data_IF_208933928724
#
_entry.id   IF_208933928724
#
_cell.length_a   1.000
_cell.length_b   1.000
_cell.length_c   1.000
_cell.angle_alpha   90.00
_cell.angle_beta   90.00
_cell.angle_gamma   90.00
#
_symmetry.space_group_name_H-M   'P 1'
#
loop_
_entity.id
_entity.type
_entity.pdbx_description
1 polymer ?
#
# COMPACT_ATOMS: atom_id res chain seq x y z
N UNK A 1 12.02 -7.18 -22.45
CA UNK A 1 12.23 -6.13 -21.11
C UNK A 1 12.53 -4.68 -21.41
N UNK A 2 13.89 -4.42 -22.54
CA UNK A 2 13.83 -2.98 -22.96
C UNK A 2 12.72 -2.15 -23.39
N UNK A 3 11.94 -2.95 -23.89
CA UNK A 3 10.45 -2.01 -24.54
C UNK A 3 10.01 -1.53 -23.71
N UNK A 4 9.68 -2.56 -22.76
CA UNK A 4 8.73 -2.51 -21.13
C UNK A 4 9.26 -0.92 -20.94
N UNK A 5 10.49 -1.12 -20.58
CA UNK A 5 10.50 -0.10 -20.31
C UNK A 5 10.64 1.51 -20.38
N UNK A 6 10.97 1.37 -21.42
CA UNK A 6 11.31 2.37 -22.80
C UNK A 6 9.47 2.97 -23.16
N UNK A 7 8.30 2.29 -23.03
CA UNK A 7 6.80 2.68 -22.95
C UNK A 7 6.39 3.15 -21.27
N UNK A 8 7.20 2.70 -20.45
CA UNK A 8 6.66 2.96 -19.32
C UNK A 8 7.70 4.66 -18.94
N UNK A 9 8.60 4.79 -19.27
CA UNK A 9 9.52 5.94 -18.91
C UNK A 9 8.61 6.89 -20.02
N UNK A 10 8.18 6.74 -21.20
CA UNK A 10 7.58 7.79 -22.37
C UNK A 10 6.16 8.42 -21.31
N UNK A 11 5.14 7.16 -21.08
CA UNK A 11 4.29 7.68 -20.11
C UNK A 11 4.32 8.94 -19.18
N UNK A 12 5.38 8.35 -18.45
CA UNK A 12 5.83 9.73 -17.44
C UNK A 12 5.85 10.85 -17.69
N UNK A 13 6.32 11.22 -19.43
CA UNK A 13 7.20 12.22 -19.55
C UNK A 13 5.96 13.19 -19.84
N UNK A 14 5.72 14.58 -19.08
CA UNK A 14 4.88 15.42 -19.64
C UNK A 14 4.88 16.05 -21.37
N UNK A 15 4.35 16.72 -21.54
CA UNK A 15 3.79 17.09 -22.24
C UNK A 15 5.24 18.42 -23.19
N UNK A 16 5.47 19.11 -21.71
CA UNK A 16 6.32 20.33 -21.94
C UNK A 16 7.67 19.57 -22.09
N UNK A 17 7.91 18.34 -21.14
CA UNK A 17 9.10 17.67 -21.30
C UNK A 17 9.55 17.12 -22.39
N UNK A 18 8.63 16.69 -23.44
CA UNK A 18 8.58 15.93 -24.18
C UNK A 18 8.90 17.14 -25.66
N UNK A 19 8.44 18.41 -25.53
CA UNK A 19 8.79 19.41 -26.09
C UNK A 19 10.13 19.75 -26.22
N UNK A 20 10.52 19.94 -24.97
CA UNK A 20 12.51 20.09 -24.50
C UNK A 20 12.76 18.84 -24.86
N UNK A 21 12.58 18.11 -24.56
CA UNK A 21 13.42 16.91 -25.30
C UNK A 21 13.71 16.96 -26.92
N UNK A 22 12.75 17.09 -27.27
CA UNK A 22 12.27 17.44 -29.02
C UNK A 22 13.27 18.71 -29.28
N UNK A 23 13.29 20.37 -28.55
CA UNK A 23 13.87 21.03 -29.16
C UNK A 23 15.12 20.84 -29.19
N UNK A 24 15.74 20.28 -27.97
CA UNK A 24 17.40 19.78 -27.68
C UNK A 24 17.79 18.27 -29.24
N UNK A 25 16.74 17.98 -29.47
CA UNK A 25 17.26 16.90 -30.62
C UNK A 25 17.26 17.84 -32.01
N UNK A 26 16.31 19.01 -32.13
CA UNK A 26 16.07 19.07 -32.93
C UNK A 26 17.70 19.71 -34.55
N UNK A 27 18.37 20.14 -33.26
CA UNK A 27 19.99 20.54 -33.76
C UNK A 27 21.37 19.55 -33.73
N UNK A 28 21.15 18.49 -33.35
CA UNK A 28 22.02 17.74 -33.36
C UNK A 28 22.09 16.71 -34.73
N UNK A 29 23.35 16.17 -35.06
CA UNK A 29 23.35 15.60 -36.44
C UNK A 29 23.41 14.10 -36.21
N UNK A 30 23.93 13.67 -35.34
CA UNK A 30 23.34 12.47 -35.06
C UNK A 30 22.22 11.50 -35.10
N UNK A 31 21.97 10.53 -35.94
CA UNK A 31 21.22 9.54 -36.38
C UNK A 31 20.11 9.13 -35.36
N UNK A 32 21.10 9.05 -34.04
CA UNK A 32 20.24 8.92 -33.13
C UNK A 32 19.33 9.86 -32.33
N UNK A 33 19.56 11.07 -32.32
CA UNK A 33 18.96 12.25 -31.97
C UNK A 33 17.86 12.46 -32.80
N UNK A 34 18.65 11.98 -34.53
CA UNK A 34 17.38 12.25 -35.34
C UNK A 34 16.19 11.52 -35.28
N UNK A 35 16.41 10.11 -35.24
CA UNK A 35 15.44 9.21 -34.40
C UNK A 35 14.44 9.27 -33.52
N UNK A 36 15.30 9.68 -32.42
CA UNK A 36 14.23 10.27 -31.45
C UNK A 36 13.25 11.61 -31.87
N UNK A 37 14.05 12.91 -32.14
CA UNK A 37 13.13 13.65 -33.03
C UNK A 37 12.04 12.99 -33.54
N UNK A 38 11.70 12.18 -34.59
CA UNK A 38 11.27 11.90 -35.21
C UNK A 38 9.94 10.95 -34.81
N UNK A 39 10.49 10.63 -33.49
CA UNK A 39 9.59 9.78 -32.38
C UNK A 39 9.10 10.59 -31.74
N UNK A 40 9.36 11.48 -31.36
CA UNK A 40 8.61 12.74 -30.21
C UNK A 40 7.99 13.60 -31.00
N UNK A 41 7.90 13.53 -32.58
CA UNK A 41 7.24 14.45 -33.38
C UNK A 41 5.38 13.70 -34.20
N UNK A 42 6.22 12.26 -33.85
CA UNK A 42 4.99 11.35 -33.88
C UNK A 42 3.80 11.57 -33.13
N UNK A 43 2.25 11.83 -33.38
CA UNK A 43 1.21 11.40 -32.85
C UNK A 43 0.84 10.35 -32.44
N UNK A 44 1.02 9.67 -31.43
CA UNK A 44 0.41 8.57 -30.84
C UNK A 44 -1.02 8.15 -30.54
N UNK A 45 -2.08 8.08 -31.23
CA UNK A 45 -3.66 7.28 -30.59
C UNK A 45 -3.00 6.89 -29.34
N UNK A 46 -2.29 5.82 -28.85
CA UNK A 46 -1.96 5.05 -27.92
C UNK A 46 -0.36 4.76 -27.53
N UNK A 47 0.23 4.95 -26.35
CA UNK A 47 1.40 5.00 -25.96
C UNK A 47 2.14 3.73 -26.58
N UNK A 48 1.49 2.47 -26.56
CA UNK A 48 1.64 1.62 -27.14
C UNK A 48 2.90 1.33 -28.70
N UNK A 49 1.75 2.47 -29.56
CA UNK A 49 2.45 2.75 -30.99
C UNK A 49 4.03 3.37 -31.01
N UNK A 50 4.48 3.45 -30.08
CA UNK A 50 6.02 3.44 -29.62
C UNK A 50 7.21 2.89 -30.02
N UNK A 51 6.80 1.70 -29.59
CA UNK A 51 7.60 0.09 -30.54
C UNK A 51 7.82 0.19 -31.72
N UNK A 52 6.16 -0.20 -32.37
CA UNK A 52 6.40 -0.44 -33.76
C UNK A 52 6.71 0.96 -34.43
N UNK A 53 6.78 2.18 -34.31
CA UNK A 53 7.20 3.35 -34.96
C UNK A 53 8.60 3.67 -34.76
N UNK A 54 9.33 2.84 -33.43
CA UNK A 54 10.89 3.02 -33.54
C UNK A 54 11.17 2.24 -34.41
N UNK A 55 10.83 0.80 -34.65
CA UNK A 55 11.09 0.04 -35.20
C UNK A 55 11.34 0.44 -36.52
N UNK A 56 10.35 1.22 -36.77
CA UNK A 56 9.97 1.54 -38.59
C UNK A 56 11.10 2.46 -38.47
N UNK A 57 11.19 3.54 -38.12
CA UNK A 57 12.36 4.72 -37.70
C UNK A 57 13.35 3.67 -38.24
N UNK A 58 14.41 2.91 -37.54
CA UNK A 58 15.23 1.93 -37.91
C UNK A 58 15.25 1.14 -39.02
N UNK A 59 14.18 0.72 -39.17
CA UNK A 59 14.56 -0.02 -40.72
C UNK A 59 14.48 1.16 -42.01
N UNK A 60 13.72 2.58 -41.84
CA UNK A 60 13.67 3.24 -42.68
C UNK A 60 15.09 4.14 -42.93
N UNK A 61 15.90 3.87 -41.65
CA UNK A 61 17.44 4.92 -41.54
C UNK A 61 18.14 3.99 -41.79
N UNK A 62 18.54 2.48 -41.55
CA UNK A 62 19.34 1.39 -42.31
C UNK A 62 18.27 0.27 -42.73
N UNK A 63 17.84 0.13 -44.11
CA UNK A 63 17.22 -0.42 -45.10
C UNK A 63 18.56 -1.97 -44.90
N UNK A 64 17.57 -2.87 -44.77
CA UNK A 64 18.24 -4.08 -45.55
C UNK A 64 19.56 -4.68 -44.20
N UNK A 65 19.29 -4.33 -43.30
CA UNK A 65 20.52 -4.42 -42.31
C UNK A 65 20.04 -5.68 -41.83
N UNK A 66 21.05 -6.70 -41.37
CA UNK A 66 20.57 -8.23 -40.66
C UNK A 66 20.69 -8.04 -38.81
N UNK A 67 21.05 -6.55 -38.93
CA UNK A 67 21.53 -6.22 -37.55
C UNK A 67 20.03 -5.58 -36.48
N UNK A 68 19.12 -5.63 -37.24
CA UNK A 68 17.96 -4.48 -37.15
C UNK A 68 17.40 -4.63 -35.03
N UNK A 69 17.67 -6.29 -34.76
CA UNK A 69 17.19 -6.41 -33.08
C UNK A 69 18.76 -5.95 -32.84
N UNK A 70 19.14 -5.86 -33.07
CA UNK A 70 20.80 -5.43 -31.96
C UNK A 70 20.63 -3.76 -31.95
N UNK A 71 20.33 -3.02 -33.26
CA UNK A 71 20.02 -1.50 -33.31
C UNK A 71 19.16 -1.07 -32.41
N UNK A 72 17.90 -1.92 -32.69
CA UNK A 72 16.75 -1.75 -31.84
C UNK A 72 16.85 -1.57 -30.53
N UNK A 73 17.78 -2.42 -29.67
CA UNK A 73 17.83 -2.65 -28.61
C UNK A 73 18.69 -1.67 -27.48
N UNK A 74 20.04 -0.76 -29.18
CA UNK A 74 21.04 0.22 -28.57
C UNK A 74 20.10 1.17 -28.67
N UNK A 75 19.44 1.80 -29.72
CA UNK A 75 18.62 2.59 -29.52
C UNK A 75 17.45 2.68 -28.56
N UNK A 76 16.93 1.66 -28.38
CA UNK A 76 15.97 1.91 -26.86
C UNK A 76 16.47 2.07 -26.03
N UNK A 77 17.92 1.69 -25.44
CA UNK A 77 18.41 2.51 -24.46
C UNK A 77 18.93 3.43 -24.60
N UNK A 78 19.17 3.92 -25.49
CA UNK A 78 19.55 5.45 -25.70
C UNK A 78 18.88 6.59 -25.42
N UNK A 79 16.96 5.87 -26.19
CA UNK A 79 15.51 6.63 -26.16
C UNK A 79 15.60 6.37 -24.64
N UNK A 80 15.78 5.60 -23.91
CA UNK A 80 15.41 5.36 -22.33
C UNK A 80 16.30 6.42 -21.70
N UNK A 81 17.65 6.42 -22.00
CA UNK A 81 18.27 7.48 -21.32
C UNK A 81 18.60 9.15 -21.42
N UNK A 82 17.93 9.08 -22.50
CA UNK A 82 17.02 10.38 -22.69
C UNK A 82 16.18 10.97 -21.92
N UNK A 83 15.29 10.02 -21.75
CA UNK A 83 14.12 10.27 -21.19
C UNK A 83 14.46 9.70 -19.60
N UNK A 84 15.18 8.96 -19.24
CA UNK A 84 15.53 9.46 -17.76
C UNK A 84 16.25 10.82 -17.32
N UNK A 85 17.94 11.44 -18.02
CA UNK A 85 17.81 12.57 -18.39
C UNK A 85 16.85 13.80 -18.16
N UNK A 86 15.65 14.07 -18.94
CA UNK A 86 15.31 15.15 -19.33
C UNK A 86 14.32 14.83 -17.34
N UNK A 87 13.71 13.71 -17.52
CA UNK A 87 12.99 13.35 -16.03
C UNK A 87 13.70 13.93 -14.88
N UNK A 88 14.80 13.66 -14.33
CA UNK A 88 15.61 13.93 -13.71
C UNK A 88 15.97 15.69 -13.78
N UNK A 89 16.51 16.04 -14.83
CA UNK A 89 16.71 17.83 -14.87
C UNK A 89 15.68 18.27 -14.33
N UNK A 90 14.13 17.97 -14.83
CA UNK A 90 12.72 18.57 -14.41
C UNK A 90 13.14 18.65 -12.73
N UNK A 91 12.82 17.27 -12.35
CA UNK A 91 13.08 17.18 -11.10
C UNK A 91 13.66 17.41 -10.20
N UNK A 92 15.13 17.75 -10.73
CA UNK A 92 15.82 18.39 -9.95
C UNK A 92 15.55 20.27 -10.22
N UNK A 93 15.16 21.26 -11.20
CA UNK A 93 14.52 22.07 -11.03
C UNK A 93 13.55 22.49 -10.19
N UNK A 94 13.03 21.75 -10.08
CA UNK A 94 11.69 21.22 -9.22
C UNK A 94 11.75 21.88 -7.43
N UNK A 95 13.07 20.46 -7.78
CA UNK A 95 13.49 20.15 -6.08
C UNK A 95 15.20 20.95 -5.73
N UNK A 96 15.18 22.36 -5.99
CA UNK A 96 16.24 23.33 -5.42
C UNK A 96 17.41 22.16 -3.91
N UNK A 97 16.53 22.31 -3.46
CA UNK A 97 17.07 21.69 -2.11
C UNK A 97 18.54 20.19 -2.46
N UNK A 98 17.67 19.09 -2.88
CA UNK A 98 18.07 18.01 -3.69
C UNK A 98 18.94 18.45 -4.79
N UNK A 99 19.15 19.36 -5.17
CA UNK A 99 20.23 20.13 -6.78
C UNK A 99 21.61 20.62 -5.68
N UNK A 100 20.64 21.45 -4.58
CA UNK A 100 22.01 22.24 -3.87
C UNK A 100 22.88 21.06 -2.86
N UNK A 101 21.97 19.78 -2.31
CA UNK A 101 22.98 18.63 -1.73
C UNK A 101 24.01 17.88 -2.81
N UNK A 102 23.62 17.78 -4.28
CA UNK A 102 24.56 17.17 -5.30
C UNK A 102 25.95 18.26 -5.70
N UNK A 103 25.35 19.24 -5.49
CA UNK A 103 26.40 20.78 -5.65
C UNK A 103 27.37 20.41 -4.37
N UNK A 104 26.54 20.37 -3.46
CA UNK A 104 27.97 20.20 -2.26
C UNK A 104 28.71 19.20 -2.12
N UNK A 105 28.14 17.77 -2.95
CA UNK A 105 29.22 16.83 -2.33
C UNK A 105 30.33 16.80 -4.07
N UNK A 106 29.94 17.26 -4.83
CA UNK A 106 30.49 18.11 -5.99
C UNK A 106 31.70 18.61 -5.79
N UNK A 107 31.56 19.96 -4.69
CA UNK A 107 32.14 21.00 -4.46
C UNK A 107 33.31 20.88 -3.43
N UNK A 108 32.68 19.47 -2.28
CA UNK A 108 33.21 19.36 -1.42
C UNK A 108 34.99 18.47 -1.77
N UNK A 109 34.57 17.64 -3.11
CA UNK A 109 35.70 17.17 -3.58
C UNK A 109 36.97 18.29 -4.36
N UNK A 110 36.80 19.35 -4.47
CA UNK A 110 37.51 20.39 -4.87
C UNK A 110 38.26 21.24 -4.05
N UNK A 111 37.61 21.28 -2.36
CA UNK A 111 38.54 22.19 -1.39
C UNK A 111 38.28 23.25 -1.20
N UNK A 112 36.90 23.86 -1.93
CA UNK A 112 36.69 25.34 -1.75
C UNK A 112 36.11 25.80 -0.52
N UNK A 113 36.36 25.95 0.27
CA UNK A 113 35.53 26.35 1.77
C UNK A 113 34.81 27.08 2.07
N UNK A 114 34.75 28.23 1.01
CA UNK A 114 33.76 29.35 1.17
C UNK A 114 32.34 29.08 0.08
N UNK A 115 32.80 28.35 -0.83
CA UNK A 115 31.98 27.93 -1.60
C UNK A 115 30.79 26.29 -1.01
N UNK A 116 31.69 25.73 -0.19
CA UNK A 116 31.37 24.57 0.58
C UNK A 116 30.34 25.56 1.33
N UNK A 117 30.57 26.33 2.30
CA UNK A 117 29.75 27.03 3.18
C UNK A 117 28.83 27.86 2.83
N UNK A 118 28.58 28.21 1.47
CA UNK A 118 27.49 29.08 1.13
C UNK A 118 26.16 27.65 0.55
N UNK A 119 26.84 26.82 -0.01
CA UNK A 119 25.40 25.63 -0.18
C UNK A 119 25.40 24.89 0.50
N UNK A 120 25.81 24.90 1.85
CA UNK A 120 25.64 24.36 3.06
C UNK A 120 24.33 25.26 3.72
N UNK A 121 24.52 26.17 3.35
CA UNK A 121 23.60 27.47 4.22
C UNK A 121 22.81 27.57 3.39
N UNK A 122 22.39 28.06 2.02
CA UNK A 122 21.47 27.51 0.67
C UNK A 122 20.58 25.71 1.39
N UNK A 123 21.57 24.68 1.17
CA UNK A 123 20.42 23.43 1.19
C UNK A 123 19.92 23.62 2.01
N UNK A 124 20.24 23.97 3.61
CA UNK A 124 19.63 23.81 4.97
C UNK A 124 18.49 24.99 4.67
N UNK A 125 18.60 26.15 4.55
CA UNK A 125 17.45 27.20 4.08
C UNK A 125 16.11 26.49 3.38
N UNK A 126 16.43 26.11 2.14
CA UNK A 126 15.78 25.65 1.40
C UNK A 126 15.04 23.75 1.68
N UNK A 127 15.95 22.88 2.21
CA UNK A 127 15.33 22.24 2.72
C UNK A 127 14.30 22.23 4.10
N UNK A 128 14.65 23.29 5.10
CA UNK A 128 13.75 23.67 5.68
C UNK A 128 12.29 24.11 5.73
N UNK A 129 12.16 24.90 4.15
CA UNK A 129 11.06 25.72 3.74
C UNK A 129 10.52 24.42 3.15
N UNK A 130 11.28 23.37 2.16
CA UNK A 130 10.37 22.11 2.15
C UNK A 130 9.70 20.95 3.38
N UNK A 131 10.27 20.87 4.29
CA UNK A 131 10.34 20.05 5.30
C UNK A 131 11.05 19.08 5.19
N UNK A 132 12.23 19.17 3.94
CA UNK A 132 12.97 17.87 3.84
C UNK A 132 13.51 17.46 5.16
N UNK A 133 13.61 16.84 6.25
CA UNK A 133 14.59 16.63 7.16
C UNK A 133 15.46 15.79 6.86
N UNK A 134 15.57 15.07 6.09
CA UNK A 134 17.21 14.23 5.87
C UNK A 134 18.39 15.34 5.37
N UNK A 135 17.71 16.19 3.98
CA UNK A 135 18.42 17.33 3.31
C UNK A 135 18.78 18.35 4.84
N UNK A 136 17.83 18.93 5.75
CA UNK A 136 18.13 19.49 6.68
C UNK A 136 19.04 18.79 7.80
N UNK A 137 19.18 17.67 7.91
CA UNK A 137 20.47 17.39 8.92
C UNK A 137 21.65 17.35 8.07
N UNK A 138 21.33 17.07 6.75
CA UNK A 138 22.81 17.37 5.93
C UNK A 138 23.33 19.06 5.83
N UNK A 139 22.53 19.42 5.93
CA UNK A 139 22.56 21.34 5.79
C UNK A 139 23.11 21.70 7.04
N UNK A 140 22.72 20.68 8.38
CA UNK A 140 23.06 21.13 9.46
C UNK A 140 24.54 20.76 9.92
N UNK A 141 24.85 19.54 9.75
CA UNK A 141 26.07 18.59 9.62
C UNK A 141 26.96 19.41 8.96
N UNK A 142 26.87 19.98 8.00
CA UNK A 142 27.63 20.91 7.11
C UNK A 142 27.99 22.22 7.49
N UNK A 143 27.30 22.91 8.26
CA UNK A 143 27.42 24.78 8.53
C UNK A 143 28.07 24.48 9.88
N UNK A 144 27.89 23.17 10.89
CA UNK A 144 28.35 23.11 12.10
C UNK A 144 29.77 22.44 11.83
N UNK A 145 30.15 21.58 10.56
CA UNK A 145 31.70 21.61 10.42
C UNK A 145 32.51 22.61 9.87
N UNK A 146 31.61 23.77 8.98
CA UNK A 146 32.42 25.15 8.30
C UNK A 146 32.53 25.67 9.26
N UNK A 147 31.50 26.21 10.39
CA UNK A 147 31.95 26.89 11.29
C UNK A 147 32.79 26.67 12.69
N UNK A 148 32.86 25.36 12.28
CA UNK A 148 33.87 24.87 13.49
C UNK A 148 35.38 25.09 13.20
N UNK A 149 35.00 24.78 11.87
CA UNK A 149 36.41 24.80 10.79
C UNK A 149 37.32 26.34 11.22
N UNK A 150 36.38 27.47 11.01
CA UNK A 150 37.08 28.72 10.55
C UNK A 150 37.55 29.32 12.35
N UNK A 151 37.39 28.76 13.61
CA UNK A 151 37.86 28.68 14.78
C UNK A 151 37.33 30.46 15.35
N UNK A 152 36.67 31.10 14.71
CA UNK A 152 36.11 32.47 14.94
C UNK A 152 35.06 32.35 16.08
N UNK A 153 35.54 33.26 16.91
CA UNK A 153 34.22 32.57 18.08
C UNK A 153 32.92 32.89 17.93
N UNK A 154 32.64 34.13 16.72
CA UNK A 154 30.70 33.97 16.82
C UNK A 154 30.51 32.78 15.69
N UNK A 155 31.10 32.38 15.11
CA UNK A 155 31.06 31.15 14.26
C UNK A 155 30.68 29.59 15.00
N UNK A 156 31.56 29.96 16.43
CA UNK A 156 31.77 28.65 16.65
C UNK A 156 30.21 28.72 17.82
N UNK A 157 29.98 29.68 18.71
CA UNK A 157 28.54 30.01 18.92
C UNK A 157 27.70 29.16 17.58
N UNK A 158 27.13 29.97 16.83
CA UNK A 158 26.51 29.45 15.53
C UNK A 158 26.57 28.05 15.58
N UNK A 159 27.74 27.41 15.44
CA UNK A 159 28.09 25.70 15.88
C UNK A 159 27.57 24.95 16.84
N UNK A 160 27.68 25.73 17.51
CA UNK A 160 26.68 25.43 19.15
C UNK A 160 25.06 25.21 19.18
N UNK A 161 24.69 26.58 18.53
CA UNK A 161 23.19 26.26 18.34
C UNK A 161 22.72 25.75 17.15
N UNK A 162 23.67 24.92 16.10
CA UNK A 162 23.04 24.05 14.78
C UNK A 162 23.09 23.02 15.43
N UNK A 163 24.42 22.35 16.01
CA UNK A 163 24.03 21.52 16.88
C UNK A 163 22.97 20.86 17.85
N UNK A 164 22.30 22.16 18.38
CA UNK A 164 21.24 21.92 19.11
C UNK A 164 19.87 21.60 18.74
N UNK A 165 20.00 22.54 17.68
CA UNK A 165 18.63 22.11 16.39
C UNK A 165 19.01 20.79 15.85
N UNK A 166 19.99 19.91 15.66
CA UNK A 166 20.46 19.00 15.16
C UNK A 166 20.07 18.14 15.78
N UNK A 167 20.26 17.83 17.15
CA UNK A 167 19.56 17.04 17.99
C UNK A 167 18.88 16.62 18.57
N UNK A 168 17.59 18.19 18.30
CA UNK A 168 16.05 18.28 18.68
C UNK A 168 15.28 17.27 17.11
N UNK A 169 15.87 17.87 15.65
CA UNK A 169 15.56 16.79 14.63
C UNK A 169 15.92 15.28 14.61
N UNK A 170 17.19 14.78 15.16
CA UNK A 170 17.49 13.82 15.17
C UNK A 170 16.15 13.18 16.36
N UNK A 171 16.28 13.54 17.25
CA UNK A 171 14.96 13.01 18.41
C UNK A 171 14.09 12.99 17.66
N UNK A 172 13.34 13.91 16.90
CA UNK A 172 12.10 13.80 16.26
C UNK A 172 12.36 12.69 15.17
N UNK A 173 13.23 12.61 14.49
CA UNK A 173 13.17 11.78 13.46
C UNK A 173 13.45 10.39 13.65
N UNK A 174 14.30 9.73 14.59
CA UNK A 174 13.97 9.05 15.69
C UNK A 174 12.77 8.02 16.49
N UNK A 175 12.20 9.57 16.77
CA UNK A 175 10.95 8.86 17.36
C UNK A 175 10.06 8.84 15.97
N UNK A 176 9.78 9.31 15.24
CA UNK A 176 9.31 9.39 13.86
C UNK A 176 9.49 7.37 13.30
N UNK A 177 10.12 7.11 13.28
CA UNK A 177 10.72 6.05 12.51
C UNK A 177 10.49 4.77 13.68
N UNK A 178 10.59 4.60 14.94
CA UNK A 178 10.33 3.81 15.78
C UNK A 178 8.88 3.78 15.76
N UNK A 179 7.96 4.97 15.47
CA UNK A 179 6.59 4.83 15.79
C UNK A 179 6.00 3.84 14.52
N UNK A 180 6.76 4.31 13.16
CA UNK A 180 6.29 3.87 11.99
C UNK A 180 6.81 2.32 11.81
N UNK A 181 8.03 1.86 12.54
CA UNK A 181 8.35 0.19 12.48
C UNK A 181 7.32 -0.49 13.60
N UNK A 182 6.99 -0.03 14.81
CA UNK A 182 5.93 -0.50 15.73
C UNK A 182 4.94 -0.49 14.53
N UNK A 183 4.00 0.36 14.27
CA UNK A 183 3.02 0.33 13.63
C UNK A 183 3.04 -0.56 12.39
N UNK A 184 4.35 -1.24 11.73
CA UNK A 184 4.61 -1.69 10.65
C UNK A 184 4.50 -3.12 11.48
N UNK A 185 5.24 -3.48 12.35
CA UNK A 185 5.41 -4.57 13.07
C UNK A 185 3.25 -4.80 13.54
N UNK A 186 3.15 -4.08 14.07
CA UNK A 186 1.86 -4.62 14.64
C UNK A 186 0.74 -4.68 13.52
N UNK A 187 0.61 -4.26 11.92
CA UNK A 187 0.08 -4.38 10.95
C UNK A 187 0.25 -6.40 10.61
N UNK A 188 1.70 -6.32 10.59
CA UNK A 188 2.12 -7.96 9.91
C UNK A 188 1.20 -8.82 11.32
N UNK A 189 1.50 -7.80 12.71
CA UNK A 189 0.86 -9.33 13.62
C UNK A 189 -0.77 -9.18 13.53
N UNK A 190 -1.27 -8.12 12.87
CA UNK A 190 -2.43 -8.24 12.94
C UNK A 190 -2.82 -9.38 11.26
N UNK A 191 -2.32 -9.30 10.55
CA UNK A 191 -2.76 -9.84 9.14
C UNK A 191 -2.11 -11.77 9.71
N UNK A 192 -1.16 -11.62 10.29
CA UNK A 192 -0.63 -13.26 10.72
C UNK A 192 -0.45 -13.56 11.69
N UNK A 193 -1.80 -13.44 12.88
CA UNK A 193 -2.25 -13.59 13.83
C UNK A 193 -1.14 -14.90 14.41
N UNK A 194 -1.37 -15.86 13.91
CA UNK A 194 -0.85 -17.53 13.90
C UNK A 194 0.36 -17.66 14.14
N UNK A 195 1.44 -16.47 13.36
CA UNK A 195 2.69 -17.12 13.38
C UNK A 195 3.62 -16.42 14.37
N UNK A 196 3.10 -15.50 15.24
CA UNK A 196 3.72 -14.85 16.00
C UNK A 196 3.82 -14.39 17.58
N UNK A 197 2.47 -15.48 18.02
CA UNK A 197 1.84 -15.85 19.49
C UNK A 197 2.92 -15.29 19.97
N UNK A 198 4.26 -15.93 20.41
CA UNK A 198 5.19 -15.50 21.56
C UNK A 198 6.14 -14.30 21.39
N UNK A 199 5.94 -13.58 20.28
CA UNK A 199 6.60 -12.09 19.88
C UNK A 199 5.65 -10.99 20.10
N UNK A 200 3.97 -10.95 20.40
CA UNK A 200 3.33 -10.34 21.03
C UNK A 200 3.50 -9.29 22.36
N UNK A 201 3.37 -10.36 23.12
CA UNK A 201 3.83 -9.35 24.67
C UNK A 201 4.95 -8.51 24.17
N UNK A 202 6.00 -9.24 24.19
CA UNK A 202 7.85 -8.49 23.97
C UNK A 202 7.25 -7.16 23.09
N UNK A 203 6.99 -7.30 22.02
CA UNK A 203 6.40 -6.00 21.22
C UNK A 203 5.40 -5.12 21.83
N UNK A 204 4.38 -5.57 22.47
CA UNK A 204 3.81 -4.80 23.44
C UNK A 204 4.36 -3.96 24.64
N UNK A 205 5.25 -4.60 25.00
CA UNK A 205 5.95 -4.43 26.55
C UNK A 205 6.82 -3.12 25.87
N UNK A 206 7.50 -3.51 24.52
CA UNK A 206 8.33 -2.31 23.80
C UNK A 206 8.08 -1.39 23.58
N UNK A 207 6.67 -1.54 22.66
CA UNK A 207 5.97 0.12 22.49
C UNK A 207 5.42 0.89 23.91
N UNK A 208 4.96 0.08 24.83
CA UNK A 208 4.53 0.66 26.33
C UNK A 208 5.35 1.29 27.01
N UNK A 209 7.10 0.63 26.56
CA UNK A 209 7.93 1.31 27.14
C UNK A 209 8.24 3.00 26.19
N UNK A 210 8.74 2.76 25.16
CA UNK A 210 8.87 3.49 24.27
C UNK A 210 7.44 4.62 24.24
N UNK A 211 6.53 4.41 24.24
CA UNK A 211 5.32 5.01 24.66
C UNK A 211 5.39 6.52 25.77
N UNK A 212 6.24 5.43 26.61
CA UNK A 212 6.95 6.58 27.81
C UNK A 212 7.86 7.89 27.63
N UNK A 213 8.70 7.53 26.83
CA UNK A 213 9.34 8.38 26.35
C UNK A 213 9.10 9.19 25.05
N UNK A 214 7.89 9.58 24.27
CA UNK A 214 7.77 10.07 23.51
C UNK A 214 6.33 11.26 24.11
N UNK A 215 6.65 12.58 23.73
CA UNK A 215 5.84 13.63 24.30
C UNK A 215 4.89 13.87 23.16
N UNK A 216 5.17 13.59 21.66
CA UNK A 216 4.13 14.30 20.86
C UNK A 216 2.50 13.73 20.60
N UNK A 217 1.27 14.13 20.74
CA UNK A 217 0.44 13.60 20.73
C UNK A 217 0.60 12.69 19.70
N UNK A 218 0.87 13.25 18.28
CA UNK A 218 0.78 12.54 17.08
C UNK A 218 1.27 10.71 17.08
N UNK A 219 2.71 10.97 17.89
CA UNK A 219 3.05 9.85 18.02
C UNK A 219 2.43 8.21 18.78
N UNK A 220 2.35 9.34 20.03
CA UNK A 220 1.40 8.33 20.90
C UNK A 220 0.25 7.94 20.27
N UNK A 221 -1.13 8.87 20.00
CA UNK A 221 -1.76 8.16 19.10
C UNK A 221 -1.31 6.91 18.34
N UNK A 222 -0.39 7.20 17.71
CA UNK A 222 0.08 6.37 16.44
C UNK A 222 0.55 5.04 17.44
N UNK A 223 1.16 5.01 18.62
CA UNK A 223 1.78 4.26 19.23
C UNK A 223 0.83 3.17 20.10
N UNK A 224 -0.45 3.78 20.66
CA UNK A 224 -2.04 3.25 20.97
C UNK A 224 -2.44 2.51 20.20
N UNK A 225 -2.46 3.39 18.57
CA UNK A 225 -3.04 2.49 17.33
C UNK A 225 -2.57 1.13 17.29
N UNK A 226 -0.63 0.96 17.77
CA UNK A 226 -0.53 -0.22 17.35
C UNK A 226 -0.75 -1.13 18.26
N UNK A 227 -0.73 -0.46 19.67
CA UNK A 227 -0.78 -1.70 20.98
C UNK A 227 -2.37 -2.33 20.79
N UNK A 228 -3.58 -1.38 19.91
CA UNK A 228 -5.04 -2.07 19.46
C UNK A 228 -4.99 -2.79 18.72
N UNK A 229 -3.97 -2.91 17.53
CA UNK A 229 -3.67 -3.77 17.12
C UNK A 229 -3.21 -5.25 17.54
N UNK A 230 -2.57 -4.68 18.51
CA UNK A 230 -1.67 -6.19 18.92
C UNK A 230 -2.82 -6.52 19.98
N UNK A 231 -3.52 -5.95 20.44
CA UNK A 231 -4.69 -6.36 21.49
C UNK A 231 -5.74 -6.70 21.05
N UNK A 232 -6.38 -7.12 19.84
CA UNK A 232 -7.25 -6.97 19.07
C UNK A 232 -7.99 -7.86 19.66
N UNK A 233 -7.70 -9.14 20.22
CA UNK A 233 -8.42 -10.25 20.47
C UNK A 233 -8.58 -10.03 21.99
N UNK A 234 -8.31 -8.98 22.67
CA UNK A 234 -8.45 -8.85 24.28
C UNK A 234 -9.48 -7.78 25.09
N UNK A 235 -10.13 -7.89 25.49
CA UNK A 235 -10.98 -6.01 26.18
C UNK A 235 -10.44 -5.41 26.32
N UNK A 236 -9.06 -5.08 25.97
CA UNK A 236 -8.06 -3.83 25.91
C UNK A 236 -8.26 -2.61 24.65
N UNK A 237 -9.00 -3.64 24.02
CA UNK A 237 -8.68 -2.94 22.37
C UNK A 237 -9.46 -1.48 22.43
N UNK A 238 -10.96 -1.43 22.87
CA UNK A 238 -11.67 -0.45 22.85
C UNK A 238 -10.91 1.14 23.88
N UNK A 239 -9.97 -0.10 25.20
CA UNK A 239 -9.26 1.48 25.90
C UNK A 239 -8.13 2.10 24.54
N UNK A 240 -7.25 1.31 24.36
CA UNK A 240 -6.50 1.75 23.50
C UNK A 240 -6.74 2.39 22.29
N UNK A 241 -7.66 2.10 21.66
CA UNK A 241 -8.26 3.16 20.69
C UNK A 241 -9.30 4.52 21.61
N UNK A 242 -9.43 4.48 22.54
CA UNK A 242 -10.11 6.03 23.45
C UNK A 242 -8.66 6.60 23.34
N UNK A 243 -8.14 5.66 24.09
CA UNK A 243 -6.61 6.69 24.09
C UNK A 243 -5.71 6.86 22.77
N UNK A 244 -5.73 6.27 21.77
CA UNK A 244 -5.83 7.05 21.03
C UNK A 244 -5.88 8.24 20.15
N UNK A 245 -7.63 8.27 20.51
CA UNK A 245 -8.19 9.42 20.05
C UNK A 245 -8.10 10.43 21.00
N UNK A 246 -7.81 10.24 22.48
CA UNK A 246 -7.43 11.59 23.24
C UNK A 246 -6.27 12.31 22.95
N UNK A 247 -5.48 11.14 22.91
CA UNK A 247 -3.71 11.66 22.35
C UNK A 247 -4.31 12.85 20.75
N UNK A 248 -4.81 12.14 19.96
CA UNK A 248 -5.63 13.13 18.86
C UNK A 248 -6.00 14.10 18.83
N UNK A 249 -6.91 14.12 19.75
CA UNK A 249 -7.31 15.69 19.95
C UNK A 249 -6.46 16.35 20.65
N UNK A 250 -5.91 15.96 21.18
CA UNK A 250 -4.29 17.27 21.53
C UNK A 250 -3.39 17.46 20.66
N UNK A 251 -3.39 16.67 19.57
CA UNK A 251 -2.64 16.69 18.22
C UNK A 251 -2.85 18.44 17.39
N UNK A 252 -1.68 18.57 16.69
CA UNK A 252 -2.29 19.98 16.06
C UNK A 252 -2.71 19.64 14.95
N UNK A 253 -4.28 20.00 14.74
CA UNK A 253 -4.86 19.46 13.03
C UNK A 253 -4.63 20.08 11.92
N UNK A 254 -3.36 20.58 11.62
CA UNK A 254 -2.88 21.40 10.92
C UNK A 254 -1.41 20.49 10.16
N UNK A 255 -1.29 18.92 11.38
CA UNK A 255 -0.20 17.86 10.99
C UNK A 255 -0.53 17.10 10.22
N UNK A 256 0.25 17.06 9.30
CA UNK A 256 -0.11 16.11 7.97
C UNK A 256 -0.29 14.67 8.13
N UNK A 257 0.27 13.96 9.51
CA UNK A 257 0.08 13.20 9.59
C UNK A 257 -1.40 12.82 10.65
N UNK A 258 -2.19 13.95 11.16
CA UNK A 258 -3.13 14.03 12.17
C UNK A 258 -4.96 12.87 11.27
N UNK A 259 -4.81 13.83 9.90
CA UNK A 259 -5.92 12.70 9.22
C UNK A 259 -5.54 11.53 8.73
N UNK A 260 -4.08 11.06 8.55
CA UNK A 260 -4.10 9.61 8.29
C UNK A 260 -4.05 9.02 9.50
N UNK A 261 -3.96 9.32 10.60
CA UNK A 261 -4.11 8.56 11.75
C UNK A 261 -5.48 8.21 12.58
N UNK A 262 -5.97 9.39 11.91
CA UNK A 262 -7.66 9.85 12.57
C UNK A 262 -8.33 8.51 11.55
N UNK A 263 -7.81 8.35 10.29
CA UNK A 263 -8.52 7.24 9.15
C UNK A 263 -8.23 6.07 9.67
N UNK A 264 -6.73 5.78 10.29
CA UNK A 264 -6.63 4.61 10.75
C UNK A 264 -7.10 3.65 11.96
N UNK A 265 -7.51 4.94 13.03
CA UNK A 265 -8.52 4.98 13.80
C UNK A 265 -9.99 4.48 13.31
N UNK A 266 -10.63 5.24 12.33
CA UNK A 266 -11.84 5.17 12.06
C UNK A 266 -11.61 4.04 11.54
N UNK A 267 -11.01 3.14 10.92
CA UNK A 267 -10.31 1.72 10.22
C UNK A 267 -10.77 0.45 11.16
N UNK A 268 -9.74 0.99 12.59
CA UNK A 268 -10.10 -0.28 13.41
C UNK A 268 -11.33 -0.64 14.15
N UNK A 269 -12.03 0.82 14.12
CA UNK A 269 -13.22 1.14 14.87
C UNK A 269 -14.51 0.17 14.20
N UNK A 270 -14.05 0.13 12.87
CA UNK A 270 -15.25 -0.15 11.97
C UNK A 270 -15.09 -1.71 11.91
N UNK A 271 -14.16 -2.22 12.35
CA UNK A 271 -13.37 -4.02 12.23
C UNK A 271 -13.92 -4.02 13.81
N UNK A 272 -13.67 -3.28 14.52
CA UNK A 272 -14.09 -3.81 16.26
C UNK A 272 -15.64 -3.99 16.25
N UNK A 273 -16.69 -2.55 15.76
CA UNK A 273 -18.10 -2.56 15.35
C UNK A 273 -18.59 -4.00 14.43
N UNK A 274 -17.81 -4.54 14.09
CA UNK A 274 -18.23 -5.76 12.83
C UNK A 274 -18.20 -6.83 13.54
N UNK A 275 -17.28 -6.80 14.29
CA UNK A 275 -16.82 -8.38 15.15
C UNK A 275 -17.48 -8.39 16.55
N UNK A 276 -18.17 -6.94 16.84
CA UNK A 276 -19.02 -7.03 18.19
C UNK A 276 -20.53 -7.07 17.45
N UNK A 277 -20.63 -7.61 16.23
CA UNK A 277 -22.09 -7.65 15.99
C UNK A 277 -22.88 -6.32 16.13
N UNK A 278 -22.41 -5.31 15.81
CA UNK A 278 -22.91 -3.80 15.54
C UNK A 278 -24.14 -4.44 14.83
N UNK A 279 -25.24 -3.58 14.20
CA UNK A 279 -26.44 -3.84 12.77
C UNK A 279 -25.63 -3.45 11.90
N UNK A 280 -25.99 -4.25 10.92
CA UNK A 280 -25.58 -3.87 9.37
C UNK A 280 -25.24 -2.26 8.81
N UNK A 281 -26.92 -1.61 9.15
CA UNK A 281 -27.11 -0.54 8.75
C UNK A 281 -26.25 0.71 9.71
N UNK A 282 -25.71 0.51 10.58
CA UNK A 282 -24.74 1.27 11.60
C UNK A 282 -23.40 1.08 10.65
N UNK A 283 -23.00 -0.52 10.61
CA UNK A 283 -21.64 -0.80 9.93
C UNK A 283 -21.33 0.28 8.37
N UNK A 284 -22.69 0.05 7.45
CA UNK A 284 -22.39 0.13 5.78
C UNK A 284 -22.44 1.84 6.44
N UNK A 285 -23.20 2.86 7.43
CA UNK A 285 -23.38 4.18 7.67
C UNK A 285 -21.56 4.76 8.11
N UNK A 286 -21.71 3.82 8.79
CA UNK A 286 -19.49 4.18 9.00
C UNK A 286 -18.56 4.04 8.07
N UNK A 287 -19.23 2.77 7.27
CA UNK A 287 -18.02 2.60 6.18
C UNK A 287 -17.96 3.37 5.17
N UNK A 288 -18.84 4.02 4.69
CA UNK A 288 -19.60 5.31 4.29
C UNK A 288 -18.96 6.56 4.66
N UNK A 289 -19.07 6.74 5.71
CA UNK A 289 -18.36 8.03 6.34
C UNK A 289 -16.56 8.16 5.86
N UNK A 290 -15.99 6.35 6.22
CA UNK A 290 -14.75 6.33 6.49
C UNK A 290 -13.98 6.18 4.97
N UNK A 291 -14.96 5.55 3.88
CA UNK A 291 -14.73 5.47 2.39
C UNK A 291 -14.09 6.93 1.73
N UNK A 292 -15.11 7.87 2.23
CA UNK A 292 -15.02 8.95 1.59
C UNK A 292 -13.81 9.50 2.03
N UNK A 293 -12.94 9.48 3.02
CA UNK A 293 -12.01 10.34 3.76
C UNK A 293 -10.59 9.43 3.16
N UNK A 294 -10.37 8.89 2.42
CA UNK A 294 -9.42 8.08 1.76
C UNK A 294 -8.94 8.37 0.81
N UNK A 295 -7.55 8.96 0.80
CA UNK A 295 -7.42 8.85 -0.97
C UNK A 295 -7.07 7.37 -1.68
N UNK A 296 -7.25 7.52 -2.74
CA UNK A 296 -8.22 6.49 -3.47
C UNK A 296 -6.82 5.12 -3.59
N UNK A 297 -5.74 5.49 -3.43
CA UNK A 297 -4.21 4.90 -3.74
C UNK A 297 -4.07 4.37 -2.74
N UNK A 298 -4.32 4.09 -2.03
CA UNK A 298 -3.77 3.27 -0.53
C UNK A 298 -3.92 2.13 0.55
N UNK A 299 -3.39 1.20 0.35
CA UNK A 299 -3.78 -0.35 0.89
C UNK A 299 -4.88 -0.22 2.12
N UNK A 300 -4.98 0.56 2.61
CA UNK A 300 -5.79 0.86 3.49
C UNK A 300 -7.53 1.07 2.77
N UNK A 301 -7.14 1.64 1.46
CA UNK A 301 -7.76 2.25 0.66
C UNK A 301 -9.32 0.47 0.10
N UNK A 302 -8.24 -0.13 -0.13
CA UNK A 302 -8.99 -1.80 -0.80
C UNK A 302 -9.03 -2.39 0.25
N UNK A 303 -8.87 -2.46 1.29
CA UNK A 303 -10.15 -3.12 2.90
C UNK A 303 -10.86 -2.45 2.93
N UNK A 304 -11.23 -0.89 3.12
CA UNK A 304 -12.46 -0.52 3.07
C UNK A 304 -13.00 -0.95 2.15
N UNK A 305 -13.02 -0.71 1.11
CA UNK A 305 -13.75 -1.06 -0.54
C UNK A 305 -14.35 -2.10 -0.11
N UNK A 306 -13.65 -3.21 0.23
CA UNK A 306 -13.69 -4.84 0.73
C UNK A 306 -14.78 -4.96 1.56
N UNK A 307 -14.80 -4.41 2.62
CA UNK A 307 -15.81 -4.29 4.19
C UNK A 307 -17.21 -3.50 3.20
N UNK A 308 -17.00 -2.35 2.66
CA UNK A 308 -18.08 -1.43 2.22
C UNK A 308 -18.66 -2.60 1.22
N UNK A 309 -18.13 -3.04 0.30
CA UNK A 309 -18.84 -3.80 -0.72
C UNK A 309 -19.54 -5.30 0.02
N UNK A 310 -18.86 -6.03 0.91
CA UNK A 310 -19.20 -6.80 1.75
C UNK A 310 -20.45 -6.40 2.18
N UNK A 311 -20.56 -4.87 3.10
CA UNK A 311 -22.10 -5.08 4.32
C UNK A 311 -23.04 -4.61 2.80
N UNK A 312 -22.78 -4.19 1.79
CA UNK A 312 -23.77 -3.82 0.51
C UNK A 312 -24.07 -5.03 0.13
N UNK A 313 -23.35 -5.96 0.42
CA UNK A 313 -23.95 -7.57 -0.22
C UNK A 313 -24.77 -8.47 1.23
N UNK A 314 -24.45 -7.73 2.16
CA UNK A 314 -24.77 -8.32 3.58
C UNK A 314 -26.41 -7.49 3.40
N UNK A 315 -26.47 -6.71 3.31
CA UNK A 315 -27.56 -5.77 3.30
C UNK A 315 -28.51 -5.73 2.40
N UNK A 316 -28.54 -6.69 1.65
CA UNK A 316 -29.26 -6.89 0.35
C UNK A 316 -29.61 -5.55 -0.26
N UNK A 317 -28.31 -4.62 -0.45
CA UNK A 317 -28.58 -3.08 -1.09
C UNK A 317 -27.89 -3.44 -2.64
N UNK A 318 -28.77 -4.22 -3.17
CA UNK A 318 -28.15 -5.02 -4.82
C UNK A 318 -27.81 -4.44 -5.49
N UNK A 319 -28.93 -2.75 -5.70
CA UNK A 319 -28.30 -1.07 -6.58
C UNK A 319 -27.11 -0.99 -6.54
N UNK A 320 -27.24 -0.57 -5.01
CA UNK A 320 -25.44 -0.18 -4.70
C UNK A 320 -24.49 -0.92 -5.40
N UNK A 321 -24.69 -2.39 -5.10
CA UNK A 321 -23.59 -3.24 -5.30
C UNK A 321 -23.25 -3.33 -6.65
N UNK A 322 -23.48 -3.28 -7.57
CA UNK A 322 -23.92 -2.76 -9.10
C UNK A 322 -23.21 -1.53 -9.65
N UNK A 323 -23.65 -1.05 -9.20
CA UNK A 323 -22.92 0.88 -9.03
C UNK A 323 -21.11 0.55 -8.41
N UNK A 324 -21.31 -0.09 -7.47
CA UNK A 324 -19.51 0.08 -6.78
C UNK A 324 -19.31 -1.08 -7.96
N UNK A 325 -19.92 -1.88 -8.30
CA UNK A 325 -18.97 -2.54 -9.16
C UNK A 325 -18.81 -2.48 -10.53
N UNK A 326 -19.63 -1.66 -11.22
CA UNK A 326 -19.21 -0.81 -12.87
C UNK A 326 -17.95 0.71 -12.19
N UNK A 327 -18.10 1.21 -10.89
CA UNK A 327 -17.01 2.31 -10.79
C UNK A 327 -15.76 2.51 -11.35
N UNK A 328 -15.06 2.34 -12.29
CA UNK A 328 -14.31 2.22 -12.66
C UNK A 328 -13.41 2.58 -12.03
N UNK A 329 -13.39 3.78 -11.28
CA UNK A 329 -12.10 4.57 -10.77
C UNK A 329 -11.62 4.02 -9.07
N UNK A 330 -12.58 2.81 -8.80
CA UNK A 330 -12.07 2.10 -7.84
C UNK A 330 -11.48 0.93 -7.96
N UNK A 331 -9.71 1.13 -8.05
CA UNK A 331 -8.87 0.30 -8.06
C UNK A 331 -9.03 -1.04 -7.42
N UNK A 332 -9.03 -2.25 -7.22
CA UNK A 332 -8.47 -3.09 -6.47
C UNK A 332 -7.53 -3.68 -7.58
N UNK A 333 -6.24 -3.92 -6.52
CA UNK A 333 -4.91 -4.03 -7.05
C UNK A 333 -4.38 -5.24 -6.10
N UNK A 334 -3.54 -5.78 -6.95
CA UNK A 334 -2.87 -6.91 -6.17
C UNK A 334 -3.78 -8.02 -5.64
N UNK A 335 -3.59 -9.05 -4.55
CA UNK A 335 -4.54 -9.51 -3.73
C UNK A 335 -5.71 -9.05 -3.84
N UNK A 336 -5.99 -7.58 -3.65
CA UNK A 336 -7.17 -7.48 -3.32
C UNK A 336 -8.29 -7.71 -4.28
N UNK A 337 -7.82 -7.84 -5.96
CA UNK A 337 -8.47 -8.73 -6.69
C UNK A 337 -9.25 -9.56 -6.79
N UNK A 338 -8.87 -10.52 -6.09
CA UNK A 338 -8.91 -11.64 -5.37
C UNK A 338 -10.52 -11.47 -4.42
N UNK A 339 -9.64 -11.26 -3.61
CA UNK A 339 -11.10 -11.16 -2.74
C UNK A 339 -12.21 -9.98 -3.20
N UNK A 340 -11.82 -9.24 -4.68
CA UNK A 340 -13.50 -8.79 -4.77
C UNK A 340 -14.02 -9.84 -5.62
N UNK A 341 -13.72 -10.53 -6.36
CA UNK A 341 -13.73 -12.12 -7.34
C UNK A 341 -14.39 -12.89 -6.23
N UNK A 342 -14.16 -12.97 -4.97
CA UNK A 342 -14.50 -13.66 -4.15
C UNK A 342 -16.15 -13.05 -3.66
N UNK A 343 -16.23 -11.70 -3.52
CA UNK A 343 -17.55 -11.32 -3.04
C UNK A 343 -18.56 -10.88 -4.50
N UNK A 344 -18.05 -10.63 -5.71
CA UNK A 344 -18.56 -11.11 -6.51
C UNK A 344 -19.28 -12.41 -7.00
N UNK A 345 -18.85 -13.11 -6.39
CA UNK A 345 -18.94 -14.74 -6.70
C UNK A 345 -20.02 -14.87 -5.60
N UNK A 346 -19.95 -14.03 -4.42
CA UNK A 346 -21.25 -14.26 -2.94
C UNK A 346 -22.01 -13.43 -3.59
N UNK A 347 -22.17 -12.67 -4.09
CA UNK A 347 -22.77 -11.15 -4.93
C UNK A 347 -23.97 -12.58 -5.60
N UNK A 348 -23.56 -12.67 -6.57
CA UNK A 348 -24.04 -13.84 -7.85
C UNK A 348 -24.81 -15.17 -7.26
N UNK A 349 -24.53 -15.62 -6.21
CA UNK A 349 -24.98 -16.39 -5.06
C UNK A 349 -26.41 -15.66 -4.48
N UNK A 350 -26.52 -14.54 -3.69
CA UNK A 350 -27.41 -14.29 -3.53
C UNK A 350 -28.69 -13.73 -4.02
N UNK A 351 -27.92 -13.04 -5.60
CA UNK A 351 -29.07 -12.96 -6.29
C UNK A 351 -29.57 -14.07 -7.48
N UNK A 352 -29.44 -15.37 -6.54
CA UNK A 352 -29.90 -16.65 -7.52
C UNK A 352 -28.92 -17.27 -8.81
N UNK A 353 -27.87 -16.05 -9.33
CA UNK A 353 -27.51 -16.63 -10.64
C UNK A 353 -26.38 -17.39 -9.79
N UNK A 354 -26.04 -18.74 -10.12
CA UNK A 354 -25.23 -19.77 -9.32
C UNK A 354 -24.58 -19.94 -10.79
N UNK A 355 -24.81 -19.90 -11.90
CA UNK A 355 -24.33 -19.64 -12.57
C UNK A 355 -23.10 -19.21 -12.52
N UNK A 356 -23.16 -17.80 -12.67
CA UNK A 356 -22.02 -16.75 -12.52
C UNK A 356 -21.54 -16.75 -11.16
N UNK A 357 -21.55 -17.00 -10.01
CA UNK A 357 -21.65 -17.54 -9.15
C UNK A 357 -19.89 -18.37 -8.85
N UNK A 358 -20.39 -19.76 -9.79
CA UNK A 358 -19.63 -21.17 -9.98
C UNK A 358 -18.62 -20.82 -10.93
N UNK A 359 -18.76 -19.97 -11.95
CA UNK A 359 -17.88 -19.81 -12.76
C UNK A 359 -16.55 -18.76 -12.20
N UNK A 360 -16.85 -17.97 -11.12
CA UNK A 360 -15.69 -16.79 -10.58
C UNK A 360 -15.36 -17.92 -9.44
N UNK A 361 -16.04 -18.60 -8.47
CA UNK A 361 -15.54 -19.65 -7.63
C UNK A 361 -14.64 -20.65 -8.25
N UNK A 362 -14.72 -21.32 -9.85
CA UNK A 362 -13.35 -21.81 -10.27
C UNK A 362 -12.60 -21.06 -10.50
N UNK A 363 -12.51 -19.56 -10.78
CA UNK A 363 -10.74 -18.82 -10.70
C UNK A 363 -10.24 -18.77 -9.86
N UNK A 364 -10.65 -18.37 -8.31
CA UNK A 364 -10.29 -17.83 -7.52
C UNK A 364 -10.12 -19.39 -6.64
N UNK A 365 -10.47 -20.79 -6.24
CA UNK A 365 -10.54 -21.80 -5.35
C UNK A 365 -9.00 -22.34 -5.44
N UNK A 366 -8.23 -22.09 -6.29
CA UNK A 366 -7.00 -22.55 -6.09
C UNK A 366 -5.94 -21.16 -6.11
N UNK A 367 -6.48 -20.11 -5.60
CA UNK A 367 -5.43 -19.46 -4.83
C UNK A 367 -4.35 -19.42 -4.24
N UNK A 368 -3.18 -18.91 -4.27
CA UNK A 368 -2.52 -18.95 -3.47
C UNK A 368 -2.62 -18.47 -2.11
N UNK A 369 -3.94 -17.11 -1.82
CA UNK A 369 -4.27 -17.27 -0.65
C UNK A 369 -5.11 -17.90 0.15
N UNK A 370 -4.80 -18.86 1.06
CA UNK A 370 -5.14 -19.79 1.51
C UNK A 370 -6.77 -19.31 2.00
N UNK A 371 -6.95 -18.58 2.59
CA UNK A 371 -8.22 -18.18 3.39
C UNK A 371 -9.32 -17.96 2.30
N UNK A 372 -8.65 -17.05 1.21
CA UNK A 372 -9.75 -17.21 -0.36
C UNK A 372 -9.88 -18.37 -0.62
N UNK A 373 -9.02 -19.12 -0.59
CA UNK A 373 -9.09 -20.53 -1.47
C UNK A 373 -10.09 -21.12 -0.64
N UNK A 374 -10.00 -21.11 1.07
CA UNK A 374 -11.10 -21.89 1.31
C UNK A 374 -12.18 -21.25 1.75
N UNK A 375 -12.72 -20.38 2.05
CA UNK A 375 -14.02 -20.01 1.90
C UNK A 375 -14.66 -20.14 0.16
N UNK A 376 -13.75 -19.98 -1.05
CA UNK A 376 -14.55 -19.83 -2.12
C UNK A 376 -14.62 -21.48 -2.34
N UNK A 377 -14.33 -22.66 -1.86
CA UNK A 377 -14.47 -23.91 -1.84
C UNK A 377 -16.07 -24.24 -0.48
N UNK A 378 -15.83 -23.49 0.33
CA UNK A 378 -17.02 -23.66 1.63
C UNK A 378 -18.37 -22.91 0.50
N UNK A 379 -18.12 -21.69 -0.40
CA UNK A 379 -19.44 -21.41 -1.05
C UNK A 379 -19.80 -21.73 -1.88
N UNK A 380 -18.68 -22.78 -2.80
CA UNK A 380 -19.30 -23.67 -4.05
C UNK A 380 -19.61 -24.90 -3.24
N UNK A 381 -19.30 -25.37 -2.08
CA UNK A 381 -19.84 -26.66 -1.18
C UNK A 381 -21.18 -26.16 -1.19
N UNK A 382 -21.72 -25.04 -0.43
CA UNK A 382 -22.97 -24.48 -0.17
C UNK A 382 -23.89 -24.25 -1.48
N UNK A 383 -23.52 -24.03 -2.99
CA UNK A 383 -24.43 -24.35 -3.93
C UNK A 383 -24.37 -25.50 -4.19
N UNK A 384 -23.33 -26.23 -4.24
CA UNK A 384 -23.59 -27.77 -4.24
C UNK A 384 -24.71 -28.60 -3.36
N UNK A 385 -25.08 -28.39 -2.22
CA UNK A 385 -25.91 -28.67 -0.98
C UNK A 385 -27.11 -29.04 -1.41
N UNK A 386 -27.90 -28.65 -2.89
CA UNK A 386 -28.86 -29.42 -2.98
C UNK A 386 -28.38 -30.16 -4.63
N UNK A 387 -27.55 -30.76 -4.42
CA UNK A 387 -27.21 -32.28 -5.35
C UNK A 387 -25.97 -33.02 -4.64
N UNK A 388 -26.39 -33.23 -2.83
CA UNK A 388 -25.67 -33.74 -1.90
C UNK A 388 -24.74 -35.36 -2.39
N UNK A 389 -25.77 -35.56 -3.17
CA UNK A 389 -25.63 -37.17 -3.64
C UNK A 389 -24.56 -37.28 -4.82
N UNK A 390 -24.46 -36.40 -5.38
CA UNK A 390 -23.49 -35.90 -6.92
C UNK A 390 -22.42 -36.32 -6.39
N UNK A 391 -21.52 -37.17 -7.30
CA UNK A 391 -19.67 -37.80 -7.45
C UNK A 391 -18.96 -36.00 -7.11
N UNK A 392 -19.72 -35.18 -7.47
CA UNK A 392 -19.00 -33.65 -7.83
C UNK A 392 -19.13 -32.87 -6.69
N UNK A 393 -20.36 -33.50 -5.72
CA UNK A 393 -20.25 -32.87 -4.25
C UNK A 393 -19.09 -33.51 -3.36
N UNK A 394 -19.23 -35.29 -3.17
CA UNK A 394 -18.12 -35.60 -2.70
C UNK A 394 -16.63 -35.19 -3.34
N UNK A 395 -16.50 -35.06 -4.36
CA UNK A 395 -15.19 -34.69 -4.99
C UNK A 395 -14.23 -33.48 -4.34
N UNK A 396 -15.70 -32.38 -4.36
CA UNK A 396 -15.66 -31.07 -3.63
C UNK A 396 -15.29 -31.41 -2.36
N UNK A 397 -15.69 -31.80 -1.64
CA UNK A 397 -15.23 -32.24 0.23
C UNK A 397 -14.26 -33.00 -0.10
N UNK A 398 -13.48 -33.49 -0.94
CA UNK A 398 -12.32 -34.28 -0.51
C UNK A 398 -11.13 -33.40 -0.75
N UNK A 399 -11.36 -32.49 -2.21
CA UNK A 399 -10.24 -31.75 -2.86
C UNK A 399 -10.47 -30.34 -1.37
N UNK A 400 -11.70 -29.96 -0.86
CA UNK A 400 -11.50 -29.08 0.41
C UNK A 400 -10.45 -29.83 1.42
N UNK A 401 -10.62 -30.99 2.06
CA UNK A 401 -9.97 -31.30 2.92
C UNK A 401 -8.48 -31.73 2.37
N UNK A 402 -8.06 -32.05 1.12
CA UNK A 402 -6.85 -31.72 1.05
C UNK A 402 -6.29 -31.20 1.13
N UNK A 403 -6.62 -29.79 0.95
CA UNK A 403 -5.90 -27.95 1.02
C UNK A 403 -5.89 -27.79 2.50
N UNK A 404 -6.56 -28.50 3.12
CA UNK A 404 -6.66 -28.27 4.98
C UNK A 404 -5.73 -28.84 5.45
N UNK A 405 -5.96 -30.32 4.29
CA UNK A 405 -4.74 -31.00 5.43
C UNK A 405 -3.07 -30.60 5.28
N UNK A 406 -3.13 -30.17 3.48
CA UNK A 406 -1.67 -29.57 3.32
C UNK A 406 -1.48 -28.22 4.36
N UNK A 407 -2.24 -27.66 4.72
CA UNK A 407 -1.60 -26.43 5.83
C UNK A 407 -2.05 -27.05 7.16
N UNK A 408 -2.20 -28.36 7.25
CA UNK A 408 -2.26 -28.93 8.67
C UNK A 408 -1.57 -28.70 10.19
N UNK A 409 0.04 -28.56 9.54
CA UNK A 409 0.96 -27.86 10.07
C UNK A 409 1.05 -26.50 10.54
N UNK A 410 0.15 -26.01 10.06
CA UNK A 410 0.08 -24.19 10.23
C UNK A 410 -1.30 -23.82 11.19
N UNK A 411 -1.89 -23.04 11.59
CA UNK A 411 -2.85 -22.53 12.68
C UNK A 411 -3.72 -22.05 11.69
N UNK A 412 -3.32 -22.06 10.36
CA UNK A 412 -4.63 -21.80 8.73
C UNK A 412 -5.22 -22.66 8.52
N UNK A 413 -4.10 -24.34 8.65
CA UNK A 413 -4.75 -25.39 8.14
C UNK A 413 -5.94 -25.65 9.62
N UNK A 414 -5.87 -25.52 10.79
CA UNK A 414 -6.43 -25.75 11.56
C UNK A 414 -7.86 -24.80 11.92
N UNK A 415 -8.04 -23.81 11.45
CA UNK A 415 -9.01 -22.50 11.22
C UNK A 415 -10.01 -23.62 9.60
N UNK A 416 -9.13 -23.84 9.19
CA UNK A 416 -9.93 -24.49 7.96
C UNK A 416 -10.64 -25.47 8.05
N UNK A 417 -9.89 -26.29 8.97
CA UNK A 417 -10.39 -27.82 9.46
C UNK A 417 -11.43 -27.70 10.27
N UNK A 418 -11.58 -26.22 11.52
CA UNK A 418 -12.93 -25.78 11.68
C UNK A 418 -13.82 -25.34 10.92
N UNK A 419 -13.35 -24.58 10.12
CA UNK A 419 -14.41 -24.23 9.10
C UNK A 419 -15.33 -25.36 8.51
N UNK A 420 -14.46 -26.49 8.33
CA UNK A 420 -14.91 -27.38 7.19
C UNK A 420 -15.95 -28.35 8.09
N UNK A 421 -15.57 -27.90 9.78
CA UNK A 421 -16.33 -28.97 10.72
C UNK A 421 -17.25 -28.36 11.03
N UNK A 422 -17.52 -26.98 11.09
CA UNK A 422 -18.98 -26.29 11.25
C UNK A 422 -19.48 -26.30 10.10
N UNK A 423 -19.25 -26.62 8.91
CA UNK A 423 -19.98 -26.40 7.78
C UNK A 423 -21.28 -27.87 7.96
N UNK A 424 -20.62 -28.83 8.24
CA UNK A 424 -20.90 -30.24 8.01
C UNK A 424 -22.12 -30.68 9.87
N UNK A 425 -21.85 -29.50 10.48
CA UNK A 425 -22.81 -29.50 12.05
C UNK A 425 -23.94 -29.11 11.67
N UNK A 426 -23.88 -27.57 11.24
CA UNK A 426 -24.95 -26.52 10.86
C UNK A 426 -25.77 -27.62 9.76
N UNK A 427 -25.35 -28.56 9.54
CA UNK A 427 -26.05 -29.04 8.38
C UNK A 427 -26.66 -30.07 9.05
N UNK A 428 -26.61 -30.71 10.10
CA UNK A 428 -26.97 -31.74 11.27
C UNK A 428 -27.67 -31.10 11.97
N UNK A 429 -27.94 -29.82 12.26
CA UNK A 429 -28.85 -29.07 13.13
C UNK A 429 -28.72 -29.74 14.97
N UNK A 430 -27.60 -29.89 14.71
CA UNK A 430 -27.17 -30.64 16.32
C UNK A 430 -26.24 -29.41 16.91
N UNK A 431 -26.46 -29.03 18.04
CA UNK A 431 -25.87 -28.17 18.88
C UNK A 431 -24.73 -27.49 18.69
N UNK A 432 -24.67 -26.35 18.00
CA UNK A 432 -23.03 -25.69 17.75
C UNK A 432 -22.60 -25.69 19.60
N UNK A 433 -21.62 -26.13 19.52
CA UNK A 433 -20.63 -25.24 20.73
C UNK A 433 -19.76 -23.97 20.66
N UNK A 434 -20.27 -23.74 21.72
CA UNK A 434 -19.12 -22.38 21.60
C UNK A 434 -17.82 -21.77 21.37
N UNK A 435 -17.42 -21.78 20.56
CA UNK A 435 -15.60 -21.70 20.95
C UNK A 435 -15.58 -20.24 21.22
N UNK A 436 -14.44 -20.61 22.07
CA UNK A 436 -13.52 -19.55 22.71
C UNK A 436 -13.27 -17.89 21.46
N UNK A 437 -13.52 -16.93 22.00
CA UNK A 437 -13.54 -15.84 21.24
C UNK A 437 -12.29 -15.38 20.61
N UNK A 438 -11.06 -15.75 20.53
CA UNK A 438 -10.27 -15.36 19.59
C UNK A 438 -10.34 -16.33 18.05
N UNK A 439 -11.51 -17.86 18.30
CA UNK A 439 -11.58 -17.95 16.68
C UNK A 439 -12.74 -17.37 16.28
N UNK A 440 -13.45 -15.97 16.90
CA UNK A 440 -14.77 -15.52 16.59
C UNK A 440 -14.43 -14.76 15.43
N UNK A 441 -13.13 -14.25 15.23
CA UNK A 441 -13.68 -13.04 14.04
C UNK A 441 -13.45 -13.59 12.17
N UNK A 442 -12.99 -14.90 12.56
CA UNK A 442 -13.37 -15.51 11.10
C UNK A 442 -14.36 -16.17 11.12
N UNK A 443 -15.32 -16.06 12.50
CA UNK A 443 -16.75 -16.19 12.22
C UNK A 443 -17.69 -15.75 11.76
N UNK A 444 -17.53 -14.34 11.36
CA UNK A 444 -18.67 -13.56 10.98
C UNK A 444 -18.76 -13.98 9.47
N UNK A 445 -18.12 -13.50 8.54
CA UNK A 445 -18.14 -13.87 7.34
C UNK A 445 -17.98 -15.52 6.88
N UNK A 446 -17.98 -16.53 8.17
CA UNK A 446 -17.98 -18.01 7.70
C UNK A 446 -19.24 -18.13 8.40
N UNK A 447 -20.19 -17.18 9.07
CA UNK A 447 -21.47 -17.22 9.83
C UNK A 447 -22.34 -16.91 8.58
N UNK A 448 -21.84 -15.98 8.22
CA UNK A 448 -22.71 -15.28 6.80
C UNK A 448 -22.72 -16.36 5.59
N UNK A 449 -21.52 -17.05 5.22
CA UNK A 449 -21.24 -18.13 4.36
C UNK A 449 -22.52 -19.04 4.62
N UNK A 450 -22.60 -19.71 5.56
CA UNK A 450 -23.21 -21.32 6.11
C UNK A 450 -24.55 -20.39 6.55
N UNK A 451 -24.88 -19.18 6.92
CA UNK A 451 -26.35 -19.35 7.54
C UNK A 451 -27.25 -18.07 6.82
N UNK A 452 -28.52 -18.68 5.99
CA UNK A 452 -29.18 -17.98 5.36
C UNK A 452 -30.13 -16.89 6.02
N UNK A 453 -29.86 -16.62 7.70
CA UNK A 453 -30.48 -15.41 8.40
C UNK A 453 -29.08 -14.86 9.51
N UNK A 454 -28.88 -13.94 9.03
CA UNK A 454 -28.52 -12.46 10.02
C UNK A 454 -29.69 -12.13 10.54
N UNK A 455 -30.10 -12.27 11.45
CA UNK A 455 -31.36 -11.06 11.95
C UNK A 455 -30.74 -9.84 12.84
#
# INVERSE_FOLDING_TARGET
>A
MVGIKLLHLYRELSLSQRNELRSRCSNKTDKRYLILYQLLNFKYENSDDLIPELKRLIDKQWPGSKDNEQKFRRLSLFVCEQFEIILIEHYLSENSAIKNSLIVRSIEQKGNLSLIKHYYEKLYKEASEKNHTGLKIQGLHGKIRMNYASQVESELKEALRANEELLTILNEDYQKRMVEYYYQCSNIYLEQNHLLVDKKENLSSAISNFLNSVNKPIFRASLYLSLAKLNYDNQNLSEFLENAKSELKNAVKQDREYEDILRKIKFLELRLNFFSGKSLNYLLTLSEKVVNSFDKYSIINNNLLFYRLLFLILNSEYDKVDEFLNDKSLFFQGESKIHKLFLQALYFERLGDLKKSTKILNEIMYSENYLVAVFSRLLFLKILTSKEKSSLFTSSVESTKRIINKNKNNQLGHVGHLYLVQFFKQKDQKKVEVFNDSEIQLNVLHRYILNNKID
#
